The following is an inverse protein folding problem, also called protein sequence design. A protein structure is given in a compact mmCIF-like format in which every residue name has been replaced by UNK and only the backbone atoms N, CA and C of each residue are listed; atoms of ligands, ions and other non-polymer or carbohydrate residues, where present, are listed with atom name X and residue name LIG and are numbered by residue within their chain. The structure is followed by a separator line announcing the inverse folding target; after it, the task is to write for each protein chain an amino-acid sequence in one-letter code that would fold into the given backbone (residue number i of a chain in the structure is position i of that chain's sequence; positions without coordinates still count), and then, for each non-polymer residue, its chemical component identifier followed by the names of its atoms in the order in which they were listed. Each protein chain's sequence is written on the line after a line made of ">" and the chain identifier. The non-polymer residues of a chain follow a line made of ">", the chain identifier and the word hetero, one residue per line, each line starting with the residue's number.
data_IF_227079475300
#
_entry.id   IF_227079475300
#
_cell.length_a   1.000
_cell.length_b   1.000
_cell.length_c   1.000
_cell.angle_alpha   90.00
_cell.angle_beta   90.00
_cell.angle_gamma   90.00
#
_symmetry.space_group_name_H-M   'P 1'
#
loop_
_entity.id
_entity.type
_entity.pdbx_description
1 polymer ?
#
# COMPACT_ATOMS: atom_id res chain seq x y z
N UNK A 1 0.25 -8.44 -13.50
CA UNK A 1 0.35 -9.84 -12.80
C UNK A 1 -0.69 -11.24 -12.57
N UNK A 2 -1.96 -10.59 -12.46
CA UNK A 2 -2.86 -11.38 -12.20
C UNK A 2 -3.62 -11.28 -14.02
N UNK A 3 -4.15 -12.59 -14.10
CA UNK A 3 -5.19 -12.24 -15.53
C UNK A 3 -6.79 -13.24 -15.44
N UNK A 4 -7.24 -12.60 -14.98
CA UNK A 4 -8.68 -12.73 -14.30
C UNK A 4 -9.39 -13.35 -15.07
N UNK A 5 -9.40 -13.57 -16.65
CA UNK A 5 -9.69 -14.30 -17.75
C UNK A 5 -9.27 -15.76 -17.57
N UNK A 6 -8.34 -15.93 -17.39
CA UNK A 6 -7.30 -16.92 -16.93
C UNK A 6 -7.49 -17.42 -15.78
N UNK A 7 -8.86 -17.33 -14.87
CA UNK A 7 -8.69 -17.79 -13.45
C UNK A 7 -10.45 -17.96 -13.51
N UNK A 8 -10.98 -17.80 -15.02
CA UNK A 8 -12.15 -18.77 -15.70
C UNK A 8 -11.87 -20.22 -15.73
N UNK A 9 -10.25 -20.36 -16.44
CA UNK A 9 -10.00 -21.84 -16.68
C UNK A 9 -9.41 -22.46 -15.21
N UNK A 10 -9.40 -22.45 -14.36
CA UNK A 10 -8.64 -22.83 -13.08
C UNK A 10 -9.92 -23.89 -12.79
N UNK A 11 -9.02 -25.18 -11.92
CA UNK A 11 -9.39 -25.59 -11.29
C UNK A 11 -9.61 -25.93 -9.67
N UNK A 12 -10.92 -25.33 -9.58
CA UNK A 12 -11.12 -25.23 -7.89
C UNK A 12 -10.37 -25.97 -6.69
N UNK A 13 -9.85 -26.95 -6.82
CA UNK A 13 -9.41 -27.92 -6.06
C UNK A 13 -7.88 -27.95 -5.87
N UNK A 14 -7.07 -28.06 -7.03
CA UNK A 14 -6.06 -27.07 -7.80
C UNK A 14 -5.65 -25.61 -7.06
N UNK A 15 -6.64 -24.71 -6.87
CA UNK A 15 -6.62 -23.65 -6.18
C UNK A 15 -6.70 -23.80 -5.11
N UNK A 16 -7.70 -24.41 -4.63
CA UNK A 16 -7.61 -25.20 -3.14
C UNK A 16 -6.36 -25.37 -2.59
N UNK A 17 -5.84 -26.63 -3.14
CA UNK A 17 -4.33 -27.35 -2.81
C UNK A 17 -3.30 -26.24 -2.89
N UNK A 18 -3.19 -25.44 -3.55
CA UNK A 18 -1.99 -24.42 -3.55
C UNK A 18 -2.50 -23.52 -2.32
N UNK A 19 -3.47 -22.79 -2.69
CA UNK A 19 -3.79 -21.53 -1.41
C UNK A 19 -3.39 -22.25 0.24
N UNK A 20 -3.94 -23.56 0.42
CA UNK A 20 -3.62 -24.06 1.62
C UNK A 20 -1.97 -24.91 1.57
N UNK A 21 -1.29 -25.05 0.36
CA UNK A 21 0.68 -25.15 0.45
C UNK A 21 0.86 -23.50 0.63
N UNK A 22 0.34 -22.77 0.79
CA UNK A 22 1.41 -21.62 0.98
C UNK A 22 0.79 -20.89 2.04
N UNK A 23 -0.23 -20.91 3.30
CA UNK A 23 -0.84 -20.30 3.68
C UNK A 23 -2.43 -21.20 4.34
N UNK A 24 -2.32 -20.87 6.28
CA UNK A 24 -2.92 -20.77 6.77
C UNK A 24 -4.75 -20.10 7.09
N UNK A 25 -4.49 -19.59 5.92
CA UNK A 25 -5.85 -18.83 5.94
C UNK A 25 -7.28 -19.59 5.36
N UNK A 26 -8.42 -19.67 6.32
CA UNK A 26 -8.94 -20.10 6.52
C UNK A 26 -10.18 -20.46 5.41
N UNK A 27 -10.09 -19.27 4.41
CA UNK A 27 -11.11 -19.19 3.63
C UNK A 27 -10.51 -19.73 1.81
N UNK A 28 -10.49 -21.12 2.26
CA UNK A 28 -9.36 -21.95 1.12
C UNK A 28 -9.88 -22.94 0.41
N UNK A 29 -10.99 -23.29 0.76
CA UNK A 29 -11.87 -24.72 0.51
C UNK A 29 -12.33 -24.58 -0.97
N UNK A 30 -12.52 -25.83 -1.74
CA UNK A 30 -13.14 -26.47 -3.34
C UNK A 30 -13.96 -25.36 -3.17
N UNK A 31 -15.04 -25.30 -2.40
CA UNK A 31 -16.55 -24.65 -2.65
C UNK A 31 -16.01 -23.07 -2.47
N UNK A 32 -15.41 -22.13 -1.74
CA UNK A 32 -15.18 -21.45 -2.11
C UNK A 32 -14.62 -20.97 -3.23
N UNK A 33 -13.58 -21.69 -3.75
CA UNK A 33 -12.75 -20.88 -5.12
C UNK A 33 -13.86 -21.28 -6.43
N UNK A 34 -14.34 -22.17 -6.17
CA UNK A 34 -15.85 -22.82 -7.25
C UNK A 34 -16.56 -21.22 -7.51
N UNK A 35 -17.35 -21.04 -6.07
CA UNK A 35 -17.90 -20.11 -5.91
C UNK A 35 -17.91 -18.98 -6.32
N UNK A 36 -16.37 -18.41 -5.82
CA UNK A 36 -15.65 -17.25 -6.85
C UNK A 36 -15.83 -17.10 -8.18
N UNK A 37 -15.06 -18.42 -8.56
CA UNK A 37 -14.90 -18.44 -9.73
C UNK A 37 -16.44 -18.21 -10.88
N UNK A 38 -17.57 -19.14 -10.22
CA UNK A 38 -18.73 -18.47 -10.78
C UNK A 38 -19.18 -17.39 -10.72
N UNK A 39 -18.61 -16.51 -9.91
CA UNK A 39 -19.40 -15.43 -9.45
C UNK A 39 -18.50 -14.69 -10.76
N UNK A 40 -17.71 -14.50 -11.21
CA UNK A 40 -16.42 -14.00 -12.33
C UNK A 40 -16.98 -14.29 -13.68
N UNK A 41 -16.83 -15.38 -13.71
CA UNK A 41 -17.68 -16.27 -14.49
C UNK A 41 -19.04 -15.67 -15.34
N UNK A 42 -20.09 -15.66 -14.59
CA UNK A 42 -21.16 -14.50 -14.58
C UNK A 42 -21.16 -12.91 -15.22
N UNK A 43 -20.05 -12.60 -14.41
CA UNK A 43 -20.09 -11.30 -14.63
C UNK A 43 -19.17 -10.87 -15.66
N UNK A 44 -18.46 -11.72 -16.61
CA UNK A 44 -17.87 -11.76 -17.58
C UNK A 44 -18.82 -12.40 -18.83
N UNK A 45 -19.17 -13.32 -18.73
CA UNK A 45 -20.73 -14.04 -19.60
C UNK A 45 -21.83 -12.52 -20.04
N UNK A 46 -21.83 -11.63 -18.90
CA UNK A 46 -23.11 -10.88 -19.15
C UNK A 46 -22.38 -9.77 -20.25
N UNK A 47 -21.35 -9.83 -20.69
CA UNK A 47 -20.62 -8.68 -21.05
C UNK A 47 -20.36 -7.43 -21.25
N UNK A 48 -20.82 -6.96 -19.88
CA UNK A 48 -20.97 -6.07 -18.87
C UNK A 48 -19.38 -6.14 -18.02
N UNK A 49 -18.09 -6.01 -18.81
CA UNK A 49 -16.86 -6.47 -17.90
C UNK A 49 -16.24 -4.88 -16.80
N UNK A 50 -17.29 -4.13 -16.94
CA UNK A 50 -16.72 -3.01 -16.16
C UNK A 50 -15.13 -2.77 -16.14
N UNK A 51 -15.02 -2.64 -14.85
CA UNK A 51 -13.53 -2.62 -14.32
C UNK A 51 -12.33 -3.06 -14.99
N UNK A 52 -12.55 -4.44 -16.12
CA UNK A 52 -11.85 -5.64 -16.70
C UNK A 52 -12.34 -5.18 -18.39
N UNK A 53 -12.86 -4.03 -18.85
CA UNK A 53 -13.16 -3.94 -20.05
C UNK A 53 -11.89 -3.73 -20.66
N UNK A 54 -11.59 -3.81 -22.11
CA UNK A 54 -10.37 -4.07 -22.42
C UNK A 54 -8.76 -3.93 -21.71
N UNK A 55 -8.96 -4.82 -20.74
CA UNK A 55 -8.10 -5.20 -20.13
C UNK A 55 -7.00 -6.18 -20.93
N UNK A 56 -5.83 -6.16 -20.68
CA UNK A 56 -4.66 -7.10 -21.50
C UNK A 56 -4.74 -8.58 -21.51
N UNK A 57 -5.58 -9.43 -21.07
CA UNK A 57 -5.81 -10.63 -20.95
C UNK A 57 -5.32 -11.46 -22.09
N UNK A 58 -4.81 -12.83 -21.62
CA UNK A 58 -4.31 -13.20 -22.76
C UNK A 58 -2.92 -12.66 -22.82
N UNK A 59 -2.25 -11.34 -22.30
CA UNK A 59 -0.83 -10.71 -23.00
C UNK A 59 -0.07 -12.29 -22.49
N UNK A 60 1.08 -11.93 -23.28
CA UNK A 60 2.12 -13.20 -23.11
C UNK A 60 3.16 -12.70 -21.91
N UNK A 61 2.90 -11.58 -21.23
CA UNK A 61 3.51 -11.16 -20.05
C UNK A 61 2.91 -11.61 -18.65
N UNK A 62 1.42 -12.34 -18.65
CA UNK A 62 0.88 -12.96 -17.88
C UNK A 62 1.81 -13.82 -17.79
N UNK A 63 2.14 -15.11 -16.69
CA UNK A 63 2.89 -16.03 -16.29
C UNK A 63 1.95 -17.04 -15.37
N UNK A 64 1.37 -16.55 -14.25
CA UNK A 64 0.69 -17.28 -13.85
C UNK A 64 -0.31 -18.18 -14.22
N UNK A 65 -0.42 -20.03 -13.57
CA UNK A 65 -1.33 -20.71 -13.82
C UNK A 65 -2.81 -20.34 -13.48
N UNK A 66 -4.07 -21.32 -14.19
CA UNK A 66 -4.98 -20.67 -13.92
C UNK A 66 -5.20 -20.46 -12.26
N UNK A 67 -4.82 -21.48 -11.38
CA UNK A 67 -5.01 -21.59 -10.15
C UNK A 67 -4.49 -20.17 -9.18
N UNK A 68 -3.08 -19.97 -9.78
CA UNK A 68 -3.09 -19.16 -9.25
C UNK A 68 -3.61 -17.84 -9.45
N UNK A 69 -4.17 -17.48 -10.60
CA UNK A 69 -5.41 -16.33 -11.08
C UNK A 69 -6.40 -16.30 -9.69
N UNK A 70 -6.78 -17.87 -9.69
CA UNK A 70 -8.26 -17.72 -9.42
C UNK A 70 -8.33 -17.48 -8.06
N UNK A 71 -7.42 -17.87 -7.23
CA UNK A 71 -6.82 -17.68 -5.72
C UNK A 71 -6.55 -15.78 -5.37
N UNK A 72 -5.92 -15.26 -6.66
CA UNK A 72 -5.25 -13.93 -6.49
C UNK A 72 -6.98 -13.35 -6.82
N UNK A 73 -7.71 -13.19 -7.76
CA UNK A 73 -8.78 -12.94 -7.80
C UNK A 73 -9.84 -13.18 -6.23
N UNK A 74 -9.81 -14.26 -5.82
CA UNK A 74 -10.70 -14.14 -4.48
C UNK A 74 -9.65 -13.19 -3.83
N UNK A 75 -8.43 -13.43 -3.02
CA UNK A 75 -7.96 -12.16 -2.25
C UNK A 75 -8.14 -11.08 -2.65
N UNK A 76 -8.01 -10.42 -3.81
CA UNK A 76 -8.54 -9.74 -4.12
C UNK A 76 -9.54 -8.64 -3.61
N UNK A 77 -10.70 -9.52 -3.96
CA UNK A 77 -12.15 -9.36 -3.40
C UNK A 77 -12.01 -9.32 -1.94
N UNK A 78 -11.41 -10.66 -1.09
CA UNK A 78 -11.37 -10.32 0.12
C UNK A 78 -10.68 -8.80 1.12
N UNK A 79 -9.40 -8.47 0.16
CA UNK A 79 -9.06 -7.33 0.20
C UNK A 79 -9.79 -6.01 0.28
N UNK A 80 -10.61 -6.23 -0.85
CA UNK A 80 -11.76 -5.16 -1.12
C UNK A 80 -12.90 -4.98 0.04
N UNK A 81 -13.39 -6.30 0.29
CA UNK A 81 -13.79 -6.04 1.79
C UNK A 81 -13.11 -5.67 3.04
N UNK A 82 -11.91 -6.24 3.47
CA UNK A 82 -11.36 -6.26 4.50
C UNK A 82 -10.91 -5.14 4.70
N UNK A 83 -10.43 -4.21 4.01
CA UNK A 83 -9.69 -2.84 3.92
C UNK A 83 -10.29 -1.85 4.90
N UNK A 84 -12.01 -1.70 5.15
CA UNK A 84 -12.69 -0.82 4.96
C UNK A 84 -13.02 -1.26 6.64
N UNK A 85 -12.82 -1.92 7.16
CA UNK A 85 -12.22 -1.89 8.72
C UNK A 85 -11.02 -1.70 9.05
N UNK A 86 -10.16 -2.01 8.56
CA UNK A 86 -9.07 -1.37 9.09
C UNK A 86 -9.10 0.37 9.46
N UNK A 87 -9.58 0.87 8.71
CA UNK A 87 -9.69 2.27 8.85
C UNK A 87 -10.26 2.41 9.45
N UNK A 88 -11.37 2.39 10.76
CA UNK A 88 -12.29 2.20 11.46
C UNK A 88 -11.64 3.02 13.20
N UNK A 89 -10.27 2.34 12.79
CA UNK A 89 -8.90 2.85 13.60
C UNK A 89 -9.09 4.18 13.32
N UNK A 90 -8.70 4.97 12.37
CA UNK A 90 -8.73 6.12 12.01
C UNK A 90 -10.03 6.92 12.32
N UNK A 91 -11.21 6.35 12.34
CA UNK A 91 -12.51 6.69 12.70
C UNK A 91 -12.93 6.82 14.26
N UNK A 92 -12.34 5.79 15.12
CA UNK A 92 -12.25 6.17 16.73
C UNK A 92 -11.17 6.81 16.94
N UNK A 93 -10.19 7.31 16.37
CA UNK A 93 -9.29 8.58 17.23
C UNK A 93 -9.35 9.58 16.43
N UNK A 94 -10.09 9.82 14.93
CA UNK A 94 -9.92 11.08 14.58
C UNK A 94 -11.48 11.30 14.07
N UNK A 95 -12.40 10.37 14.17
CA UNK A 95 -13.23 10.65 13.80
C UNK A 95 -13.99 10.41 12.57
N UNK A 96 -13.42 10.17 11.43
CA UNK A 96 -13.98 9.49 10.52
C UNK A 96 -12.33 9.61 9.68
N UNK A 97 -12.98 8.34 8.42
CA UNK A 97 -12.11 7.91 7.23
C UNK A 97 -12.27 7.85 5.79
N UNK A 98 -11.77 8.29 4.88
CA UNK A 98 -10.53 9.05 4.69
C UNK A 98 -10.91 10.81 5.59
N UNK A 99 -9.66 11.41 5.49
CA UNK A 99 -9.39 12.44 6.22
C UNK A 99 -9.72 12.48 7.29
N UNK A 100 -9.18 11.94 8.17
CA UNK A 100 -9.40 11.97 10.23
C UNK A 100 -9.14 13.20 10.87
N UNK A 101 -9.65 14.17 11.56
CA UNK A 101 -9.24 14.86 12.37
C UNK A 101 -7.42 15.22 13.25
N UNK A 102 -7.18 16.09 13.03
CA UNK A 102 -5.99 15.91 13.87
C UNK A 102 -6.09 17.50 14.82
N UNK A 103 -5.04 17.28 16.06
CA UNK A 103 -4.97 18.88 16.60
C UNK A 103 -3.65 19.44 16.59
N UNK A 104 -2.56 20.46 16.39
CA UNK A 104 -1.65 21.12 16.94
C UNK A 104 -1.49 20.96 18.20
N UNK A 105 -0.79 20.48 18.59
CA UNK A 105 -0.11 20.08 19.94
C UNK A 105 -0.88 18.48 20.77
N UNK A 106 -1.35 18.19 20.27
CA UNK A 106 -1.76 16.37 20.24
C UNK A 106 -2.65 16.04 19.66
N UNK A 107 -3.88 15.40 19.75
CA UNK A 107 -4.67 14.33 19.64
C UNK A 107 -5.87 15.12 19.75
N UNK A 108 -7.43 15.23 19.03
CA UNK A 108 -8.52 15.57 19.33
C UNK A 108 -9.60 14.84 20.34
N UNK A 109 -9.32 13.93 20.42
CA UNK A 109 -9.59 12.63 21.13
C UNK A 109 -9.33 12.54 22.54
N UNK A 110 -10.43 13.35 23.36
CA UNK A 110 -9.70 12.38 24.98
C UNK A 110 -9.54 11.14 25.63
N UNK A 111 -8.97 10.87 26.40
CA UNK A 111 -8.80 10.09 26.98
C UNK A 111 -10.00 9.93 28.51
N UNK A 112 -10.82 9.02 28.76
CA UNK A 112 -11.43 9.00 29.85
C UNK A 112 -11.91 7.46 30.09
N UNK A 113 -12.03 6.79 30.94
CA UNK A 113 -11.58 4.93 31.41
C UNK A 113 -13.56 5.25 31.45
N UNK A 114 -14.42 5.85 32.04
CA UNK A 114 -15.73 5.69 32.84
C UNK A 114 -16.25 6.57 31.74
N UNK A 115 -16.35 7.56 30.70
CA UNK A 115 -16.77 8.00 29.76
C UNK A 115 -17.17 7.45 28.46
N UNK A 116 -18.14 7.67 28.29
CA UNK A 116 -18.58 6.80 26.77
C UNK A 116 -18.28 7.29 25.80
N UNK A 117 -18.13 8.70 26.01
CA UNK A 117 -17.86 9.98 24.52
C UNK A 117 -16.58 9.96 24.39
N UNK A 118 -16.11 9.21 25.60
CA UNK A 118 -14.15 9.44 25.28
C UNK A 118 -13.60 8.12 24.99
N UNK A 119 -12.14 7.88 24.88
CA UNK A 119 -11.52 6.94 24.21
C UNK A 119 -11.56 6.17 25.87
N UNK A 120 -12.03 4.73 25.51
CA UNK A 120 -12.27 3.75 26.89
C UNK A 120 -11.68 2.43 26.57
N UNK A 121 -11.47 1.74 27.03
CA UNK A 121 -11.30 0.47 27.20
C UNK A 121 -12.36 -0.35 26.27
N UNK A 122 -13.48 -0.02 25.48
CA UNK A 122 -13.88 -1.01 24.53
C UNK A 122 -13.50 -0.78 23.61
N UNK A 123 -13.46 0.83 23.16
CA UNK A 123 -12.88 1.35 21.90
C UNK A 123 -11.05 0.60 21.77
N UNK A 124 -10.61 1.33 23.07
CA UNK A 124 -8.86 0.51 22.94
C UNK A 124 -9.58 -1.46 22.62
N UNK A 125 -10.40 -1.92 23.01
CA UNK A 125 -10.33 -3.27 23.16
C UNK A 125 -10.60 -3.75 21.53
N UNK A 126 -11.40 -3.11 20.81
CA UNK A 126 -11.94 -2.90 19.55
C UNK A 126 -10.94 -2.43 18.22
N UNK A 127 -10.16 -1.32 18.83
CA UNK A 127 -8.74 -1.04 17.94
C UNK A 127 -7.78 -2.42 17.91
N UNK A 128 -7.84 -3.08 19.43
CA UNK A 128 -7.17 -4.28 19.15
C UNK A 128 -7.16 -5.05 18.50
N UNK A 129 -8.89 -5.10 18.41
CA UNK A 129 -9.15 -6.41 17.54
C UNK A 129 -8.83 -6.16 16.12
N UNK A 130 -8.91 -4.86 15.61
CA UNK A 130 -9.14 -4.36 14.34
C UNK A 130 -7.16 -4.94 13.78
N UNK A 131 -6.35 -4.30 14.67
CA UNK A 131 -5.14 -4.47 14.18
C UNK A 131 -4.52 -6.11 14.56
N UNK A 132 -5.15 -6.54 15.76
CA UNK A 132 -5.15 -8.16 14.97
C UNK A 132 -5.11 -9.15 13.62
N UNK A 133 -6.84 -8.41 13.30
CA UNK A 133 -7.07 -8.64 11.86
C UNK A 133 -6.56 -8.30 10.84
N UNK A 134 -5.82 -7.09 11.02
CA UNK A 134 -4.67 -6.64 9.74
C UNK A 134 -3.79 -7.36 10.23
N UNK A 135 -3.00 -7.75 11.25
CA UNK A 135 -1.65 -8.87 11.19
C UNK A 135 -2.11 -9.89 10.48
N UNK A 136 -3.03 -10.68 11.00
CA UNK A 136 -3.94 -12.04 10.33
C UNK A 136 -3.96 -11.89 8.93
N UNK A 137 -4.92 -11.40 8.49
CA UNK A 137 -4.86 -10.36 6.65
C UNK A 137 -3.25 -10.43 6.32
N UNK A 138 -2.52 -9.40 6.61
CA UNK A 138 -0.68 -8.85 5.86
C UNK A 138 0.13 -10.28 6.29
N UNK A 139 -0.42 -11.42 6.86
CA UNK A 139 0.72 -12.46 7.44
C UNK A 139 -0.13 -13.55 6.39
N UNK A 140 -1.51 -13.58 6.53
CA UNK A 140 -2.03 -15.04 5.93
C UNK A 140 -2.40 -14.75 4.50
N UNK A 141 -2.24 -13.94 3.65
CA UNK A 141 -3.02 -13.53 2.88
C UNK A 141 -2.03 -13.06 1.87
N UNK A 142 -1.67 -11.56 2.06
CA UNK A 142 -0.96 -10.44 1.58
C UNK A 142 0.43 -10.94 1.36
N UNK A 143 1.29 -11.35 2.46
CA UNK A 143 2.96 -11.83 2.05
C UNK A 143 2.71 -13.25 1.38
N UNK A 144 1.54 -14.34 1.84
CA UNK A 144 1.87 -15.20 1.01
C UNK A 144 1.75 -14.91 -0.41
N UNK A 145 0.74 -14.38 -1.47
CA UNK A 145 -0.10 -14.03 -2.54
C UNK A 145 1.64 -13.10 -2.54
N UNK A 146 2.20 -12.39 -2.02
CA UNK A 146 3.28 -11.87 -2.95
C UNK A 146 4.22 -12.59 -3.40
N UNK A 147 4.74 -13.37 -2.32
CA UNK A 147 5.67 -14.25 -2.70
C UNK A 147 5.17 -15.81 -3.59
N UNK A 148 4.27 -15.97 -3.68
CA UNK A 148 3.83 -16.59 -4.40
C UNK A 148 3.79 -16.70 -5.74
N UNK A 149 3.31 -15.47 -6.22
CA UNK A 149 3.17 -14.47 -7.43
C UNK A 149 4.67 -13.78 -8.06
N UNK A 150 5.51 -13.42 -6.81
CA UNK A 150 7.17 -12.71 -7.09
C UNK A 150 7.76 -14.48 -7.73
N UNK A 151 7.39 -15.63 -7.22
CA UNK A 151 7.88 -16.73 -7.76
C UNK A 151 8.11 -17.16 -9.39
N UNK A 152 6.94 -16.56 -9.84
CA UNK A 152 6.69 -17.19 -11.51
C UNK A 152 7.19 -15.81 -12.15
N UNK A 153 7.75 -14.74 -11.74
CA UNK A 153 8.24 -13.70 -11.95
C UNK A 153 9.57 -12.67 -11.37
N UNK A 154 10.75 -14.01 -11.41
CA UNK A 154 11.81 -13.78 -10.94
C UNK A 154 12.53 -12.81 -11.89
N UNK A 155 12.87 -12.88 -13.31
CA UNK A 155 13.10 -12.07 -14.25
C UNK A 155 13.05 -10.37 -14.13
N UNK A 156 11.66 -10.16 -13.46
CA UNK A 156 11.23 -8.70 -13.17
C UNK A 156 12.00 -8.22 -11.89
N UNK A 157 12.64 -8.94 -11.37
CA UNK A 157 13.84 -8.13 -10.71
C UNK A 157 14.77 -7.68 -11.14
N UNK A 158 15.14 -8.05 -12.53
CA UNK A 158 16.17 -7.12 -13.53
C UNK A 158 15.66 -6.33 -14.13
N UNK A 159 14.54 -6.43 -13.79
CA UNK A 159 13.70 -4.86 -14.29
C UNK A 159 13.15 -3.70 -13.86
N UNK A 160 13.46 -2.17 -13.70
CA UNK A 160 12.76 -1.67 -13.19
C UNK A 160 13.40 -0.87 -12.01
N UNK A 161 14.89 -0.77 -12.22
CA UNK A 161 15.71 -0.93 -11.15
C UNK A 161 15.75 0.15 -10.87
N UNK A 162 15.33 1.61 -11.30
CA UNK A 162 14.97 3.09 -11.19
C UNK A 162 16.84 3.74 -10.84
N UNK A 163 16.59 4.53 -9.81
CA UNK A 163 17.63 5.70 -9.76
C UNK A 163 18.21 4.34 -8.33
N UNK A 164 20.02 4.90 -8.32
CA UNK A 164 20.62 4.30 -7.03
C UNK A 164 20.65 4.39 -5.82
N UNK A 165 20.09 5.85 -5.53
CA UNK A 165 20.18 6.80 -4.66
C UNK A 165 18.70 6.92 -3.89
N UNK A 166 18.40 6.35 -2.50
CA UNK A 166 17.25 6.14 -1.54
C UNK A 166 17.42 6.93 -0.08
N UNK A 167 16.35 7.77 -0.04
CA UNK A 167 16.12 9.26 0.66
C UNK A 167 14.99 8.57 1.46
N UNK A 168 14.93 8.94 2.79
CA UNK A 168 14.28 8.37 4.44
C UNK A 168 14.43 10.23 4.89
N UNK A 169 13.59 10.35 5.46
CA UNK A 169 13.02 11.80 6.48
C UNK A 169 13.18 10.94 8.08
N UNK A 170 12.91 9.29 7.68
CA UNK A 170 12.35 8.54 8.81
C UNK A 170 11.04 9.27 9.65
N UNK A 171 10.62 8.45 10.39
CA UNK A 171 9.21 8.30 10.92
C UNK A 171 9.23 7.43 12.27
N UNK A 172 7.75 7.37 12.68
CA UNK A 172 7.56 6.65 13.93
C UNK A 172 8.35 6.90 15.07
N UNK A 173 8.56 7.96 15.84
CA UNK A 173 9.11 8.02 16.92
C UNK A 173 8.92 7.45 18.03
N UNK A 174 9.94 6.62 18.61
CA UNK A 174 9.42 5.74 19.95
C UNK A 174 9.77 6.73 21.59
N UNK A 175 10.80 7.80 21.28
CA UNK A 175 11.06 8.44 22.41
C UNK A 175 10.37 10.25 21.94
N UNK A 176 9.61 10.93 21.71
CA UNK A 176 8.87 11.75 21.27
C UNK A 176 9.95 12.38 20.07
N UNK A 177 8.92 13.24 19.35
CA UNK A 177 9.49 13.52 18.05
C UNK A 177 10.64 14.50 17.94
N UNK A 178 10.91 14.63 18.91
CA UNK A 178 12.35 15.47 19.11
C UNK A 178 13.55 14.58 18.87
N UNK A 179 13.58 13.95 18.94
CA UNK A 179 14.53 12.70 19.36
C UNK A 179 14.42 11.62 17.98
N UNK A 180 15.43 12.44 16.75
CA UNK A 180 15.23 11.83 15.76
C UNK A 180 16.02 10.67 15.63
N UNK A 181 16.72 10.12 16.58
CA UNK A 181 17.86 8.96 16.76
C UNK A 181 16.80 7.74 16.91
N UNK A 182 15.54 8.25 18.27
CA UNK A 182 14.74 6.91 18.66
C UNK A 182 13.41 6.54 17.59
N UNK A 183 13.96 6.94 16.17
CA UNK A 183 12.77 6.84 14.98
C UNK A 183 12.79 5.21 14.91
N UNK A 184 12.15 4.48 14.74
CA UNK A 184 11.51 3.61 14.42
C UNK A 184 12.75 3.15 12.68
N UNK A 185 12.05 3.92 12.01
CA UNK A 185 12.05 4.20 10.62
C UNK A 185 13.55 5.22 10.93
N UNK A 186 14.66 4.87 10.93
CA UNK A 186 15.81 5.63 10.48
C UNK A 186 15.89 6.51 9.49
N UNK A 187 16.03 7.83 9.87
CA UNK A 187 16.54 8.98 8.71
C UNK A 187 17.85 8.86 7.86
N UNK A 188 17.85 8.95 6.73
CA UNK A 188 19.03 8.88 5.87
C UNK A 188 19.52 9.11 4.61
N UNK A 189 20.40 8.88 3.57
CA UNK A 189 20.57 8.32 2.60
C UNK A 189 21.52 7.62 2.13
N UNK A 190 20.63 7.01 1.12
CA UNK A 190 21.77 5.86 0.58
C UNK A 190 22.22 6.65 -1.00
N UNK A 191 23.68 6.39 -1.19
CA UNK A 191 23.96 7.18 -2.43
C UNK A 191 24.55 5.90 -3.56
N UNK A 192 24.46 5.45 -4.66
CA UNK A 192 24.97 4.76 -5.67
C UNK A 192 24.89 3.55 -4.86
N UNK A 193 23.52 3.22 -4.49
CA UNK A 193 23.35 1.92 -3.57
C UNK A 193 24.37 1.09 -2.92
N UNK A 194 25.28 2.35 -2.55
CA UNK A 194 26.35 1.80 -1.24
C UNK A 194 25.65 1.69 0.23
N UNK A 195 25.57 0.15 0.54
CA UNK A 195 25.03 0.25 1.92
C UNK A 195 25.87 0.04 3.23
N UNK A 196 26.84 0.61 3.19
CA UNK A 196 28.19 0.75 4.02
C UNK A 196 28.25 2.26 4.80
N UNK A 197 27.43 3.12 3.91
CA UNK A 197 27.07 4.75 4.19
C UNK A 197 25.68 4.93 4.12
N UNK A 198 25.58 5.52 5.03
CA UNK A 198 24.38 6.20 5.18
C UNK A 198 24.77 7.72 5.57
N UNK A 199 24.36 8.67 4.65
CA UNK A 199 24.44 10.08 4.57
C UNK A 199 23.37 10.78 5.59
N UNK A 200 23.60 11.54 6.13
CA UNK A 200 22.67 12.63 6.75
C UNK A 200 21.68 13.35 6.21
N UNK A 201 20.52 13.51 6.09
CA UNK A 201 19.62 14.58 6.05
C UNK A 201 19.31 15.79 6.97
N UNK A 202 19.58 17.06 6.74
CA UNK A 202 18.88 18.05 6.71
C UNK A 202 18.73 18.96 6.05
N UNK A 203 16.84 18.50 6.54
CA UNK A 203 15.54 19.17 6.23
C UNK A 203 15.62 20.99 6.20
N UNK A 204 16.61 21.32 7.09
CA UNK A 204 16.97 23.01 7.45
C UNK A 204 18.28 23.43 6.01
N UNK A 205 18.67 22.77 5.63
CA UNK A 205 19.59 22.99 4.65
C UNK A 205 19.01 23.81 3.94
N UNK A 206 19.45 24.88 3.09
CA UNK A 206 18.60 25.28 2.01
C UNK A 206 19.56 24.57 0.74
N UNK A 207 20.96 24.28 0.82
CA UNK A 207 21.19 23.53 -0.17
C UNK A 207 21.38 21.62 -0.65
N UNK A 208 20.72 21.29 0.72
CA UNK A 208 20.43 19.79 0.52
C UNK A 208 19.18 19.85 -0.49
N UNK A 209 18.05 19.89 0.06
CA UNK A 209 16.21 19.50 -0.54
C UNK A 209 15.84 20.93 -1.44
N UNK A 210 16.04 20.42 -2.40
CA UNK A 210 15.53 22.00 -3.90
C UNK A 210 14.74 20.58 -4.71
N UNK A 211 13.65 22.05 -5.31
CA UNK A 211 12.69 21.19 -6.25
C UNK A 211 13.12 22.13 -7.49
N UNK A 212 13.07 21.78 -8.65
CA UNK A 212 13.14 22.56 -9.74
C UNK A 212 11.93 22.22 -10.71
N UNK A 213 11.76 23.57 -11.58
CA UNK A 213 10.97 23.31 -12.30
C UNK A 213 11.23 23.52 -13.61
N UNK A 214 12.08 23.05 -14.33
CA UNK A 214 12.54 22.94 -16.06
C UNK A 214 11.43 22.16 -16.79
N UNK A 215 11.20 21.34 -16.00
CA UNK A 215 10.14 20.19 -16.71
C UNK A 215 9.32 20.47 -16.06
N UNK A 216 8.54 21.15 -15.48
CA UNK A 216 7.51 21.63 -14.46
C UNK A 216 6.12 22.31 -15.81
N UNK A 217 4.92 22.76 -15.45
CA UNK A 217 4.00 23.67 -15.59
C UNK A 217 4.03 24.84 -14.64
N UNK A 218 5.44 25.29 -13.87
CA UNK A 218 5.49 26.44 -12.83
C UNK A 218 6.17 27.58 -13.71
N UNK A 219 6.31 28.32 -13.20
CA UNK A 219 7.47 29.50 -13.06
C UNK A 219 7.92 30.12 -11.52
N UNK A 220 9.01 30.33 -11.97
CA UNK A 220 10.13 31.01 -10.80
C UNK A 220 10.70 32.31 -11.33
N UNK A 221 10.29 32.93 -10.10
CA UNK A 221 11.46 34.57 -10.33
C UNK A 221 12.59 34.70 -10.72
N UNK A 222 12.88 33.68 -10.37
CA UNK A 222 14.59 32.81 -10.54
C UNK A 222 14.64 32.18 -12.06
N UNK A 223 13.80 32.32 -12.63
CA UNK A 223 13.98 31.18 -13.78
C UNK A 223 13.69 30.06 -13.62
N UNK A 224 13.68 29.00 -15.12
CA UNK A 224 12.87 27.16 -15.02
C UNK A 224 14.49 26.90 -14.60
N UNK A 225 15.69 27.36 -14.54
CA UNK A 225 16.22 26.41 -14.36
C UNK A 225 17.03 26.72 -13.12
N UNK A 226 17.05 27.34 -12.41
CA UNK A 226 16.45 27.46 -10.67
C UNK A 226 16.22 26.71 -10.07
N UNK A 227 16.69 26.20 -9.06
CA UNK A 227 16.16 25.45 -7.93
C UNK A 227 16.06 26.24 -6.57
N UNK A 228 15.16 25.73 -5.50
CA UNK A 228 14.38 26.54 -4.49
C UNK A 228 14.16 25.13 -3.31
N UNK A 229 14.81 25.82 -2.15
CA UNK A 229 14.24 25.02 -0.97
C UNK A 229 12.61 25.37 -0.62
N UNK A 230 12.31 24.29 -0.46
CA UNK A 230 10.99 24.52 0.55
C UNK A 230 10.42 25.59 0.83
N UNK A 231 11.51 26.19 1.58
CA UNK A 231 11.21 27.48 2.49
C UNK A 231 10.78 29.15 1.29
N UNK A 232 11.83 28.54 0.37
CA UNK A 232 11.55 29.98 -0.48
C UNK A 232 11.17 29.62 -1.77
N UNK A 233 10.46 28.28 -1.75
CA UNK A 233 9.39 27.70 -2.88
C UNK A 233 8.34 28.75 -3.27
N UNK A 234 8.27 28.11 -4.87
CA UNK A 234 7.02 28.87 -5.28
C UNK A 234 6.16 28.07 -5.75
N UNK A 235 5.02 28.24 -6.21
CA UNK A 235 4.30 27.62 -6.82
C UNK A 235 3.00 29.11 -7.17
N UNK A 236 3.64 29.04 -8.98
CA UNK A 236 3.07 30.08 -9.64
C UNK A 236 2.44 28.91 -10.86
N UNK A 237 1.30 28.33 -11.31
CA UNK A 237 0.93 27.58 -12.28
C UNK A 237 1.18 28.42 -13.54
N UNK A 238 1.72 27.47 -14.68
CA UNK A 238 2.17 28.18 -16.08
C UNK A 238 1.84 27.03 -17.12
N UNK A 239 0.85 26.39 -17.30
CA UNK A 239 0.81 25.16 -18.21
C UNK A 239 1.10 26.16 -19.74
N UNK A 240 2.09 25.24 -20.39
CA UNK A 240 2.19 25.49 -21.73
C UNK A 240 2.24 24.91 -22.82
N UNK A 241 1.20 23.91 -22.47
CA UNK A 241 0.60 23.09 -23.64
C UNK A 241 1.26 21.33 -23.20
#
# INVERSE_FOLDING_TARGET
>A
WVDVVSALSADPKGTSDLAQSISNWPKSSVGYFSDVQKRIKRFVDSGQLGIFANGYWGHPAYKLPPEANLMAVAHYLEALEWQKEIVKIHAIFGGKNPHPNYLVGGVPISVNLDEVNALNAEKLAYVKRLLDNAKTFIEQVYIPDLLAVASFYKDWGAIGGGLENYLVYGDLPTNGYGDVSSYKFPRGIIMGRDLSKVHEVDTKDPDQIKEYIAHSYYDYDTGDNSAKHPWEGQTNLNYTG
#
